data_IF_477088231807
#
_entry.id   IF_477088231807
#
_cell.length_a   1.000
_cell.length_b   1.000
_cell.length_c   1.000
_cell.angle_alpha   90.00
_cell.angle_beta   90.00
_cell.angle_gamma   90.00
#
_symmetry.space_group_name_H-M   'P 1'
#
loop_
_entity.id
_entity.type
_entity.pdbx_description
1 polymer ?
#
# COMPACT_ATOMS: atom_id res chain seq x y z
N UNK A 1 10.94 -4.02 -20.67
CA UNK A 1 10.80 -4.98 -19.99
C UNK A 1 9.23 -4.91 -19.64
N UNK A 2 8.98 -6.32 -20.22
CA UNK A 2 7.20 -6.68 -20.52
C UNK A 2 7.02 -7.27 -19.06
N UNK A 3 5.78 -6.87 -18.16
CA UNK A 3 5.98 -7.49 -16.94
C UNK A 3 4.94 -8.55 -16.99
N UNK A 4 4.56 -9.89 -16.62
CA UNK A 4 3.74 -11.12 -16.38
C UNK A 4 2.42 -10.36 -16.36
N UNK A 5 1.25 -10.73 -17.25
CA UNK A 5 0.29 -10.75 -16.77
C UNK A 5 -0.53 -11.61 -15.62
N UNK A 6 -0.13 -11.23 -14.25
CA UNK A 6 -1.23 -12.45 -13.42
C UNK A 6 -2.25 -11.06 -13.27
N UNK A 7 -2.96 -12.28 -13.38
CA UNK A 7 -4.52 -12.08 -12.45
C UNK A 7 -4.66 -11.91 -11.52
N UNK A 8 -5.08 -10.85 -10.86
CA UNK A 8 -4.77 -10.51 -9.41
C UNK A 8 -6.03 -9.99 -8.92
N UNK A 9 -7.00 -10.57 -9.61
CA UNK A 9 -8.28 -10.15 -9.09
C UNK A 9 -8.92 -9.90 -7.74
N UNK A 10 -8.32 -10.95 -6.88
CA UNK A 10 -8.20 -10.87 -5.72
C UNK A 10 -7.28 -9.59 -4.82
N UNK A 11 -6.81 -9.10 -5.30
CA UNK A 11 -5.37 -7.79 -5.17
C UNK A 11 -6.32 -6.56 -5.74
N UNK A 12 -7.34 -6.81 -7.17
CA UNK A 12 -8.40 -5.45 -7.28
C UNK A 12 -9.22 -5.54 -6.27
N UNK A 13 -9.87 -6.55 -6.09
CA UNK A 13 -10.84 -6.61 -4.81
C UNK A 13 -10.27 -6.02 -3.39
N UNK A 14 -9.49 -6.71 -2.94
CA UNK A 14 -8.21 -5.93 -2.08
C UNK A 14 -9.18 -4.34 -1.80
N UNK A 15 -8.06 -3.59 -2.85
CA UNK A 15 -7.86 -2.42 -2.87
C UNK A 15 -9.44 -1.59 -3.10
N UNK A 16 -10.09 -2.58 -3.30
CA UNK A 16 -11.47 -2.05 -3.42
C UNK A 16 -12.94 -2.26 -2.34
N UNK A 17 -12.65 -3.20 -1.33
CA UNK A 17 -13.46 -3.77 -0.33
C UNK A 17 -12.26 -4.48 0.70
N UNK A 18 -12.22 -3.73 1.22
CA UNK A 18 -11.01 -3.99 2.22
C UNK A 18 -11.15 -4.66 3.62
N UNK A 19 -10.76 -5.35 3.79
CA UNK A 19 -11.01 -6.10 4.81
C UNK A 19 -10.05 -5.85 6.02
N UNK A 20 -10.52 -4.29 7.12
CA UNK A 20 -10.08 -3.83 8.02
C UNK A 20 -9.47 -4.79 9.48
N UNK A 21 -10.10 -5.97 9.68
CA UNK A 21 -9.69 -6.96 10.70
C UNK A 21 -9.12 -7.86 10.70
N UNK A 22 -9.12 -7.93 9.23
CA UNK A 22 -8.06 -9.26 8.72
C UNK A 22 -6.36 -8.80 8.62
N UNK A 23 -6.66 -7.39 8.02
CA UNK A 23 -5.70 -6.70 7.87
C UNK A 23 -4.97 -6.29 8.81
N UNK A 24 -5.65 -5.63 10.40
CA UNK A 24 -5.43 -5.09 11.41
C UNK A 24 -4.22 -6.16 11.55
N UNK A 25 -5.77 -7.35 12.36
CA UNK A 25 -4.55 -8.81 12.58
C UNK A 25 -3.31 -9.64 12.11
N UNK A 26 -3.49 -9.31 10.42
CA UNK A 26 -1.61 -10.08 10.11
C UNK A 26 -0.73 -8.77 10.19
N UNK A 27 -1.12 -7.58 10.43
CA UNK A 27 -0.06 -6.57 10.37
C UNK A 27 0.27 -5.77 11.60
N UNK A 28 -0.48 -5.95 12.13
CA UNK A 28 -0.81 -5.70 13.89
C UNK A 28 -0.28 -6.35 14.67
N UNK A 29 -1.17 -7.55 14.42
CA UNK A 29 -1.66 -8.51 15.66
C UNK A 29 -3.12 -8.97 15.78
N UNK A 30 -3.41 -9.91 16.40
CA UNK A 30 -4.69 -10.38 16.44
C UNK A 30 -5.53 -9.38 17.73
N UNK A 31 -5.06 -8.65 18.85
CA UNK A 31 -5.38 -8.36 19.90
C UNK A 31 -4.73 -6.80 19.74
N UNK A 32 -4.09 -6.24 18.17
CA UNK A 32 -3.97 -5.37 18.28
C UNK A 32 -5.27 -3.74 18.05
N UNK A 33 -4.62 -3.03 18.67
CA UNK A 33 -5.76 -1.55 18.65
C UNK A 33 -5.56 -0.71 17.96
N UNK A 34 -4.61 -1.27 16.67
CA UNK A 34 -4.22 0.15 15.50
C UNK A 34 -5.45 0.23 15.12
N UNK A 35 -5.57 2.02 15.02
CA UNK A 35 -6.80 2.54 13.98
C UNK A 35 -6.13 3.11 12.71
N UNK A 36 -7.45 3.20 12.12
CA UNK A 36 -7.27 3.77 10.81
C UNK A 36 -7.38 5.04 11.16
N UNK A 37 -6.39 6.53 10.48
CA UNK A 37 -6.48 7.49 10.31
C UNK A 37 -7.36 7.88 9.01
N UNK A 38 -8.43 8.47 9.32
CA UNK A 38 -9.53 8.62 7.99
C UNK A 38 -9.13 9.95 7.42
N UNK A 39 -9.61 10.08 6.18
CA UNK A 39 -10.12 11.64 5.71
C UNK A 39 -11.40 12.14 6.22
N UNK A 40 -11.55 13.47 5.52
CA UNK A 40 -12.41 13.99 5.89
C UNK A 40 -13.78 13.85 4.88
N UNK A 41 -14.10 12.68 4.56
CA UNK A 41 -14.33 12.06 3.57
C UNK A 41 -15.09 10.48 3.73
N UNK A 42 -14.40 10.49 4.70
CA UNK A 42 -14.72 9.11 6.07
C UNK A 42 -14.00 8.01 5.30
N UNK A 43 -12.99 8.00 4.13
CA UNK A 43 -11.97 7.07 3.34
C UNK A 43 -10.54 6.88 4.65
N UNK A 44 -10.91 5.78 4.26
CA UNK A 44 -9.43 4.94 5.04
C UNK A 44 -7.82 5.84 4.45
N UNK A 45 -7.15 6.68 5.55
CA UNK A 45 -6.30 7.28 4.65
C UNK A 45 -5.09 6.58 4.74
N UNK A 46 -4.65 6.23 6.14
CA UNK A 46 -3.40 5.72 6.58
C UNK A 46 -3.54 4.93 7.84
N UNK A 47 -2.26 3.96 7.93
CA UNK A 47 -1.82 3.20 9.16
C UNK A 47 -0.26 3.92 9.99
N UNK A 48 -0.08 4.13 11.10
CA UNK A 48 0.86 4.14 12.04
C UNK A 48 1.61 3.05 11.58
N UNK A 49 2.83 3.15 10.92
CA UNK A 49 4.03 2.38 10.86
C UNK A 49 4.47 1.63 12.23
N UNK A 50 4.10 2.54 13.87
CA UNK A 50 4.62 2.23 14.89
C UNK A 50 3.88 1.19 15.03
N UNK A 51 2.63 0.14 14.95
CA UNK A 51 1.65 -0.42 15.21
C UNK A 51 1.74 -1.62 14.57
N UNK A 52 2.79 -1.95 13.62
CA UNK A 52 2.96 -2.96 12.57
C UNK A 52 4.36 -3.69 13.57
N UNK A 53 4.13 -5.06 13.30
CA UNK A 53 5.13 -6.76 13.50
C UNK A 53 6.20 -5.81 12.57
N UNK A 54 7.46 -6.89 13.33
CA UNK A 54 8.66 -6.67 12.64
C UNK A 54 8.39 -7.41 10.78
N UNK A 55 7.62 -8.26 10.78
CA UNK A 55 7.11 -8.98 9.50
C UNK A 55 7.08 -7.86 8.47
N UNK A 56 5.70 -7.12 8.79
CA UNK A 56 5.06 -5.87 8.46
C UNK A 56 6.08 -4.28 8.18
N UNK A 57 6.94 -4.22 8.93
CA UNK A 57 7.80 -3.26 8.90
C UNK A 57 8.82 -3.98 7.58
N UNK A 58 9.51 -4.61 7.73
CA UNK A 58 10.69 -5.14 6.67
C UNK A 58 10.06 -5.36 5.35
N UNK A 59 8.72 -5.96 4.89
CA UNK A 59 8.03 -5.93 4.05
C UNK A 59 7.56 -4.62 3.17
N UNK A 60 6.92 -3.51 4.27
CA UNK A 60 7.02 -2.01 4.14
C UNK A 60 8.62 -1.53 3.27
N UNK A 61 9.64 -1.78 4.05
CA UNK A 61 10.88 -1.20 3.62
C UNK A 61 11.31 -1.76 2.13
N UNK A 62 11.19 -3.23 1.82
CA UNK A 62 11.06 -3.62 0.40
C UNK A 62 10.40 -2.48 -0.44
N UNK A 63 8.85 -2.71 0.34
CA UNK A 63 7.95 -1.65 -0.85
C UNK A 63 8.39 -0.35 -1.04
N UNK A 64 8.94 0.30 0.10
CA UNK A 64 9.23 1.95 0.09
C UNK A 64 10.80 1.84 -0.59
N UNK A 65 11.47 0.44 -0.91
CA UNK A 65 12.77 0.94 -1.69
C UNK A 65 12.72 0.92 -3.24
N UNK A 66 11.79 -0.29 -3.53
CA UNK A 66 11.86 -0.68 -4.82
C UNK A 66 10.38 -0.85 -5.62
N UNK A 67 9.20 -0.62 -4.85
CA UNK A 67 7.63 -0.31 -5.84
C UNK A 67 7.13 1.15 -5.39
N UNK A 68 6.76 1.31 -4.49
CA UNK A 68 6.24 2.68 -3.95
C UNK A 68 7.17 3.67 -3.32
N UNK A 69 8.40 4.14 -3.58
CA UNK A 69 9.18 4.98 -2.72
C UNK A 69 8.63 5.90 -2.33
N UNK A 70 8.66 5.93 -1.14
CA UNK A 70 8.46 7.39 0.10
C UNK A 70 9.88 7.68 1.09
N UNK A 71 10.24 9.06 1.14
CA UNK A 71 11.28 9.98 2.17
C UNK A 71 10.41 9.07 3.73
N UNK A 72 9.16 9.56 3.96
CA UNK A 72 8.11 9.43 5.06
C UNK A 72 8.20 8.41 5.17
N UNK A 73 8.07 7.29 6.54
CA UNK A 73 7.47 5.84 6.81
C UNK A 73 6.77 5.90 8.22
N UNK A 74 6.93 6.73 9.07
CA UNK A 74 6.12 7.39 9.94
C UNK A 74 4.27 6.65 9.93
N UNK A 75 4.13 6.89 8.44
CA UNK A 75 2.63 6.72 8.18
C UNK A 75 2.55 5.60 6.46
N UNK A 76 1.59 5.28 6.55
CA UNK A 76 0.99 3.93 5.59
C UNK A 76 0.03 4.41 4.58
N UNK A 77 0.33 4.72 3.60
CA UNK A 77 -1.06 5.02 2.77
C UNK A 77 -2.06 3.20 2.73
N UNK A 78 -2.96 3.83 2.82
CA UNK A 78 -4.11 1.90 1.97
C UNK A 78 -3.31 1.42 0.70
N UNK A 79 -2.87 1.77 0.06
CA UNK A 79 -2.22 0.99 -0.75
C UNK A 79 -0.82 0.09 -0.44
N UNK A 80 -0.39 0.70 0.09
CA UNK A 80 0.93 0.06 0.91
C UNK A 80 0.66 -0.90 2.03
N UNK A 81 -0.15 -0.50 2.46
CA UNK A 81 -0.94 -1.49 3.56
C UNK A 81 -1.42 -2.85 2.85
N UNK A 82 -2.27 -2.29 1.54
CA UNK A 82 -2.78 -3.64 0.68
C UNK A 82 -1.90 -4.62 0.16
N UNK A 83 -0.59 -4.03 0.05
CA UNK A 83 0.67 -4.77 -0.32
C UNK A 83 1.43 -5.19 0.31
N UNK A 84 1.43 -5.08 1.60
CA UNK A 84 2.26 -5.28 2.52
C UNK A 84 1.50 -6.74 2.67
N UNK A 85 -0.42 -6.67 2.72
CA UNK A 85 -1.13 -8.02 3.35
C UNK A 85 -0.88 -8.82 2.17
N UNK A 86 -1.10 -8.44 1.15
CA UNK A 86 -0.72 -9.25 -0.07
C UNK A 86 0.45 -10.05 0.30
N UNK A 87 1.69 -10.00 0.04
CA UNK A 87 2.68 -10.12 0.23
C UNK A 87 2.86 -11.02 1.49
N UNK A 88 3.02 -10.89 2.63
CA UNK A 88 2.46 -11.43 3.59
C UNK A 88 1.63 -12.80 3.84
N UNK A 89 -0.08 -12.29 2.55
CA UNK A 89 -0.57 -13.65 2.55
C UNK A 89 -0.17 -14.47 1.62
N UNK A 90 1.02 -14.12 0.55
CA UNK A 90 1.00 -15.10 -0.48
C UNK A 90 0.11 -14.62 -1.92
N UNK A 91 -0.67 -13.72 -1.54
CA UNK A 91 -1.82 -13.58 -2.67
C UNK A 91 -1.00 -13.04 -3.97
N UNK A 92 -1.41 -13.22 -5.48
CA UNK A 92 -1.28 -13.35 -6.32
C UNK A 92 -1.11 -11.68 -6.98
N UNK A 93 -0.06 -10.93 -6.86
CA UNK A 93 0.09 -9.39 -7.28
C UNK A 93 0.62 -9.50 -8.64
N UNK A 94 0.67 -8.01 -9.26
CA UNK A 94 1.55 -7.78 -9.99
C UNK A 94 2.37 -6.45 -9.94
N UNK A 95 3.08 -6.86 -9.19
CA UNK A 95 3.93 -5.38 -9.03
C UNK A 95 4.87 -4.47 -9.77
N UNK A 96 4.96 -5.06 -11.19
CA UNK A 96 5.12 -4.86 -12.40
C UNK A 96 3.95 -3.45 -12.44
N UNK A 97 3.49 -3.46 -12.63
CA UNK A 97 1.88 -2.75 -13.13
C UNK A 97 1.71 -1.66 -11.43
N UNK A 98 2.30 -2.16 -10.33
CA UNK A 98 2.11 -1.28 -9.13
C UNK A 98 3.55 0.11 -9.52
N UNK A 99 4.60 -0.56 -10.01
CA UNK A 99 5.56 0.05 -10.34
C UNK A 99 5.60 0.80 -11.00
N UNK A 100 5.19 0.59 -12.57
CA UNK A 100 4.62 1.28 -13.27
C UNK A 100 3.50 2.70 -13.15
N UNK A 101 2.35 2.49 -12.00
CA UNK A 101 1.83 3.44 -11.57
C UNK A 101 2.31 4.50 -11.21
N UNK A 102 3.45 3.92 -10.29
CA UNK A 102 4.36 4.71 -9.51
C UNK A 102 5.13 5.86 -10.33
N UNK A 103 5.44 5.37 -11.35
CA UNK A 103 6.19 6.23 -12.36
C UNK A 103 5.73 7.35 -12.62
N UNK A 104 4.10 6.97 -13.09
CA UNK A 104 3.09 7.75 -13.77
C UNK A 104 2.52 8.95 -12.79
N UNK A 105 2.33 8.46 -11.65
CA UNK A 105 2.17 9.51 -11.07
C UNK A 105 3.64 10.88 -10.32
N UNK A 106 4.21 9.83 -10.78
CA UNK A 106 5.98 11.45 -10.66
C UNK A 106 6.13 11.20 -11.33
N UNK A 107 5.28 11.24 -12.66
CA UNK A 107 5.56 12.34 -13.96
C UNK A 107 4.38 13.42 -14.13
N UNK A 108 3.20 13.08 -13.37
CA UNK A 108 2.32 14.39 -13.28
C UNK A 108 2.82 14.96 -12.40
N UNK A 109 3.34 15.22 -11.14
CA UNK A 109 3.89 15.96 -10.08
C UNK A 109 4.71 16.46 -10.60
N UNK A 110 5.69 16.71 -11.35
CA UNK A 110 6.60 17.20 -11.97
C UNK A 110 6.52 18.33 -13.12
N UNK A 111 5.25 18.34 -14.06
CA UNK A 111 4.77 19.08 -14.49
C UNK A 111 3.32 19.52 -14.50
N UNK A 112 3.51 20.24 -12.92
CA UNK A 112 2.05 21.66 -13.14
C UNK A 112 2.45 22.29 -14.33
N UNK A 113 1.78 22.29 -15.35
CA UNK A 113 1.87 23.37 -16.37
C UNK A 113 1.40 24.80 -15.66
N UNK A 114 1.74 25.44 -15.90
CA UNK A 114 1.76 27.03 -15.61
C UNK A 114 0.48 27.59 -16.71
N UNK A 115 -0.36 27.46 -16.69
CA UNK A 115 -1.74 28.27 -18.01
C UNK A 115 -1.23 29.81 -16.95
N UNK A 116 -1.08 30.72 -17.57
CA UNK A 116 -1.34 31.82 -17.22
C UNK A 116 -2.64 32.30 -18.16
#
# INVERSE_FOLDING_TARGET
MRFPKVSSIEYDKLLRRFDYKAIRHKLCGENSLAVWVYDNGGCHKHMCRSDFKLEAKVVLRFINCHIMPSAHDSTVSKEKVCLIYALLTRMPINTGRDMENEKSRKRETVFPMHTD
#
